data_IF_783867452135
#
_entry.id   IF_783867452135
#
_cell.length_a   1.000
_cell.length_b   1.000
_cell.length_c   1.000
_cell.angle_alpha   90.00
_cell.angle_beta   90.00
_cell.angle_gamma   90.00
#
_symmetry.space_group_name_H-M   'P 1'
#
loop_
_entity.id
_entity.type
_entity.pdbx_description
1 polymer ?
#
# COMPACT_ATOMS: atom_id res chain seq x y z
N UNK A 1 -19.16 -56.70 55.48
CA UNK A 1 -19.18 -55.33 55.96
C UNK A 1 -18.91 -54.73 54.72
N UNK A 2 -19.80 -53.07 54.70
CA UNK A 2 -19.93 -52.34 53.46
C UNK A 2 -18.76 -51.23 53.75
N UNK A 3 -18.09 -50.76 52.83
CA UNK A 3 -17.48 -49.59 53.34
C UNK A 3 -17.69 -48.84 51.44
N UNK A 4 -18.47 -47.98 51.94
CA UNK A 4 -18.22 -46.50 51.23
C UNK A 4 -17.71 -45.53 51.99
N UNK A 5 -17.43 -44.98 51.61
CA UNK A 5 -17.35 -43.26 51.52
C UNK A 5 -16.26 -42.76 50.82
N UNK A 6 -16.85 -41.34 50.44
CA UNK A 6 -16.21 -40.26 49.04
C UNK A 6 -15.28 -39.81 49.25
N UNK A 7 -14.36 -39.10 47.99
CA UNK A 7 -14.03 -38.31 47.66
C UNK A 7 -14.14 -36.90 47.79
N UNK A 8 -13.52 -36.38 48.06
CA UNK A 8 -13.64 -34.62 48.39
C UNK A 8 -13.09 -34.40 47.25
N UNK A 9 -13.97 -33.45 46.48
CA UNK A 9 -13.91 -32.48 45.18
C UNK A 9 -13.66 -31.19 45.26
N UNK A 10 -12.42 -31.29 45.50
CA UNK A 10 -11.95 -29.80 46.22
C UNK A 10 -11.48 -28.77 44.62
N UNK A 11 -12.59 -28.07 44.15
CA UNK A 11 -12.51 -26.74 42.94
C UNK A 11 -11.06 -26.45 43.09
N UNK A 12 -10.31 -26.35 41.61
CA UNK A 12 -8.87 -25.74 41.56
C UNK A 12 -8.56 -25.28 39.98
N UNK A 13 -9.52 -24.31 39.45
CA UNK A 13 -9.17 -23.22 38.55
C UNK A 13 -8.53 -24.11 37.22
N UNK A 14 -9.53 -23.83 36.44
CA UNK A 14 -9.09 -24.01 34.63
C UNK A 14 -8.44 -22.70 34.44
N UNK A 15 -7.07 -22.71 34.50
CA UNK A 15 -6.10 -21.93 33.83
C UNK A 15 -6.67 -21.68 32.64
N UNK A 16 -7.54 -21.07 32.32
CA UNK A 16 -7.74 -20.19 30.74
C UNK A 16 -6.36 -19.72 30.77
N UNK A 17 -5.52 -20.90 29.41
CA UNK A 17 -4.65 -20.10 28.89
C UNK A 17 -5.00 -19.33 27.56
N UNK A 18 -4.65 -17.97 27.98
CA UNK A 18 -4.92 -16.82 27.03
C UNK A 18 -3.57 -17.55 26.41
N UNK A 19 -4.16 -17.50 24.68
CA UNK A 19 -3.36 -17.86 23.72
C UNK A 19 -2.38 -16.74 23.91
N UNK A 20 -0.75 -17.41 23.41
CA UNK A 20 0.07 -16.24 23.76
C UNK A 20 -0.17 -15.06 22.44
N UNK A 21 -0.79 -14.06 22.33
CA UNK A 21 -0.90 -13.11 21.48
C UNK A 21 0.47 -13.52 20.70
N UNK A 22 0.06 -13.86 19.27
CA UNK A 22 2.11 -14.08 18.55
C UNK A 22 1.81 -12.42 18.16
N UNK A 23 3.17 -12.27 18.79
CA UNK A 23 3.69 -11.01 18.35
C UNK A 23 4.08 -11.18 17.16
N UNK A 24 3.36 -10.66 16.06
CA UNK A 24 3.96 -10.89 14.80
C UNK A 24 5.18 -10.06 14.76
N UNK A 25 6.26 -11.54 14.22
CA UNK A 25 7.63 -10.73 14.20
C UNK A 25 7.74 -9.57 13.28
N UNK A 26 8.93 -8.90 14.01
CA UNK A 26 9.10 -7.63 13.55
C UNK A 26 9.48 -7.62 12.06
N UNK A 27 8.74 -6.92 11.02
CA UNK A 27 8.78 -7.58 9.76
C UNK A 27 9.90 -7.47 9.03
N UNK A 28 9.92 -8.73 8.59
CA UNK A 28 11.60 -9.47 8.26
C UNK A 28 12.03 -8.29 7.13
N UNK A 29 13.21 -7.36 6.96
CA UNK A 29 13.70 -6.72 6.16
C UNK A 29 12.94 -7.37 4.32
N UNK A 30 12.98 -8.58 3.86
CA UNK A 30 12.48 -9.31 2.65
C UNK A 30 11.46 -8.95 3.02
N UNK A 31 9.97 -9.13 3.34
CA UNK A 31 8.65 -9.10 3.72
C UNK A 31 8.21 -7.83 3.58
N UNK A 32 9.27 -6.56 4.19
CA UNK A 32 8.65 -5.70 3.90
C UNK A 32 9.24 -4.84 2.46
N UNK A 33 10.14 -5.46 1.95
CA UNK A 33 10.71 -4.96 0.73
C UNK A 33 9.73 -5.79 -0.46
N UNK A 34 9.39 -6.84 -0.21
CA UNK A 34 8.22 -7.43 -0.99
C UNK A 34 7.23 -6.33 -1.02
N UNK A 35 6.55 -5.89 0.33
CA UNK A 35 5.33 -5.37 0.29
C UNK A 35 5.92 -3.90 -0.17
N UNK A 36 6.57 -3.03 -0.04
CA UNK A 36 7.34 -1.81 -0.81
C UNK A 36 6.97 -1.88 -2.30
N UNK A 37 7.55 -3.11 -3.16
CA UNK A 37 7.32 -3.22 -4.41
C UNK A 37 5.94 -3.61 -4.59
N UNK A 38 4.98 -4.49 -4.12
CA UNK A 38 3.88 -4.56 -4.17
C UNK A 38 2.94 -3.48 -4.29
N UNK A 39 2.92 -2.66 -3.08
CA UNK A 39 2.28 -1.24 -3.20
C UNK A 39 3.16 0.02 -4.30
N UNK A 40 3.99 -0.23 -4.42
CA UNK A 40 4.56 0.42 -5.67
C UNK A 40 4.14 0.57 -7.01
N UNK A 41 4.11 -0.97 -7.35
CA UNK A 41 3.54 -1.88 -8.20
C UNK A 41 1.74 -1.11 -8.92
N UNK A 42 1.16 -1.53 -7.60
CA UNK A 42 -0.04 -1.37 -7.46
C UNK A 42 -0.10 0.59 -7.41
N UNK A 43 0.23 1.38 -6.99
CA UNK A 43 -0.07 2.82 -7.47
C UNK A 43 0.34 3.13 -8.89
N UNK A 44 1.32 2.74 -9.71
CA UNK A 44 1.87 3.03 -10.95
C UNK A 44 0.96 2.47 -11.79
N UNK A 45 0.16 1.18 -11.47
CA UNK A 45 -0.92 0.50 -12.27
C UNK A 45 -2.53 1.81 -11.90
N UNK A 46 -2.31 2.04 -10.82
CA UNK A 46 -3.65 3.28 -10.43
C UNK A 46 -3.87 4.76 -11.23
N UNK A 47 -2.54 4.95 -11.24
CA UNK A 47 -1.98 5.82 -11.81
C UNK A 47 -2.59 6.26 -13.49
N UNK A 48 -1.53 5.13 -14.16
CA UNK A 48 -1.78 4.48 -15.59
C UNK A 48 -3.14 4.53 -16.35
N UNK A 49 -4.59 4.40 -15.10
CA UNK A 49 -5.76 4.53 -15.50
C UNK A 49 -6.18 5.92 -16.31
N UNK A 50 -5.30 7.07 -15.96
CA UNK A 50 -5.64 8.14 -16.29
C UNK A 50 -4.95 8.26 -17.80
N UNK A 51 -6.00 9.04 -18.69
CA UNK A 51 -5.48 9.16 -20.04
C UNK A 51 -3.88 10.22 -19.98
N UNK A 52 -4.07 11.06 -19.63
CA UNK A 52 -3.27 12.11 -19.13
C UNK A 52 -1.92 11.49 -18.71
N UNK A 53 -1.70 9.97 -18.37
CA UNK A 53 -0.32 9.25 -18.02
C UNK A 53 0.21 8.32 -18.98
N UNK A 54 1.42 9.19 -19.54
CA UNK A 54 2.38 8.22 -20.57
C UNK A 54 2.71 7.46 -19.68
N UNK A 55 3.47 7.45 -18.49
CA UNK A 55 4.76 6.61 -18.11
C UNK A 55 4.15 6.76 -16.67
N UNK A 56 5.00 5.93 -15.26
CA UNK A 56 4.90 6.04 -14.11
C UNK A 56 5.68 4.79 -13.56
N UNK A 57 6.36 5.66 -12.94
CA UNK A 57 7.21 4.55 -11.68
C UNK A 57 6.89 5.42 -10.40
N UNK A 58 7.01 3.77 -9.84
CA UNK A 58 7.16 4.57 -8.28
C UNK A 58 8.29 3.59 -7.61
N UNK A 59 9.16 3.96 -6.39
CA UNK A 59 9.63 3.05 -5.83
C UNK A 59 10.02 3.97 -4.09
N UNK A 60 9.81 2.61 -3.07
CA UNK A 60 9.70 2.38 -1.95
C UNK A 60 10.50 1.90 -1.49
N UNK A 61 11.44 2.55 -1.04
CA UNK A 61 12.85 2.30 -0.50
C UNK A 61 12.92 2.45 0.66
N UNK A 62 14.35 2.54 1.40
CA UNK A 62 14.24 2.62 2.93
C UNK A 62 13.95 1.61 3.63
N UNK A 63 13.55 2.06 5.07
CA UNK A 63 13.74 1.08 6.55
C UNK A 63 12.10 1.35 7.01
N UNK A 64 11.59 0.61 7.39
CA UNK A 64 10.35 0.15 8.19
C UNK A 64 10.40 1.50 8.98
N UNK A 65 11.17 2.04 9.80
CA UNK A 65 11.04 3.26 10.32
C UNK A 65 11.04 4.76 9.42
N UNK A 66 11.83 3.90 8.30
CA UNK A 66 12.53 5.13 7.83
C UNK A 66 12.13 5.17 5.67
N UNK A 67 10.73 4.75 6.00
CA UNK A 67 10.90 4.41 4.13
C UNK A 67 10.91 6.24 3.77
N UNK A 68 10.82 5.83 2.05
CA UNK A 68 11.00 6.61 1.07
C UNK A 68 10.85 6.09 -0.08
N UNK A 69 9.99 7.28 -0.88
CA UNK A 69 9.26 7.32 -1.88
C UNK A 69 9.49 8.06 -3.06
N UNK A 70 9.85 7.27 -3.93
CA UNK A 70 10.25 8.11 -5.59
C UNK A 70 9.46 7.83 -6.48
N UNK A 71 8.80 8.97 -7.00
CA UNK A 71 7.69 8.94 -8.24
C UNK A 71 8.53 9.85 -9.22
N UNK A 72 8.23 9.24 -10.62
CA UNK A 72 8.76 9.72 -11.75
C UNK A 72 7.35 9.73 -12.94
N UNK A 73 6.85 10.44 -12.90
CA UNK A 73 5.86 10.03 -14.35
C UNK A 73 6.06 11.13 -15.56
N UNK A 74 5.72 10.68 -16.80
CA UNK A 74 4.87 11.51 -17.39
C UNK A 74 3.73 11.28 -17.89
N UNK A 75 3.37 12.91 -18.03
CA UNK A 75 2.27 12.96 -18.33
C UNK A 75 2.27 13.77 -19.74
N UNK A 76 1.07 13.25 -20.48
CA UNK A 76 0.53 14.37 -21.64
C UNK A 76 0.07 15.36 -21.35
N UNK A 77 -0.14 16.48 -22.19
CA UNK A 77 -0.77 17.51 -22.19
C UNK A 77 -2.39 17.98 -22.04
N UNK A 78 -2.88 18.21 -21.12
CA UNK A 78 -4.19 17.97 -21.15
C UNK A 78 -5.19 19.02 -20.31
N UNK A 79 -6.89 18.89 -20.68
CA UNK A 79 -7.41 20.10 -19.48
C UNK A 79 -7.05 19.14 -18.17
N UNK A 80 -7.13 17.99 -17.79
CA UNK A 80 -7.07 17.71 -16.44
C UNK A 80 -6.05 17.37 -16.04
N UNK A 81 -4.71 17.80 -16.88
CA UNK A 81 -3.35 17.41 -16.42
C UNK A 81 -2.91 18.11 -15.04
N UNK A 82 -3.59 19.40 -14.06
CA UNK A 82 -3.27 19.76 -13.02
C UNK A 82 -3.97 18.83 -11.78
N UNK A 83 -5.41 18.08 -12.46
CA UNK A 83 -6.15 17.39 -11.50
C UNK A 83 -5.55 16.06 -11.30
N UNK A 84 -5.18 15.52 -12.33
CA UNK A 84 -3.84 14.60 -12.31
C UNK A 84 -2.63 14.87 -11.40
N UNK A 85 -1.81 15.40 -11.58
CA UNK A 85 -0.37 15.99 -10.61
C UNK A 85 -1.19 15.92 -9.23
N UNK A 86 -2.57 16.78 -8.75
CA UNK A 86 -2.95 17.04 -7.66
C UNK A 86 -2.89 15.15 -6.85
N UNK A 87 -4.01 14.66 -7.67
CA UNK A 87 -4.27 13.17 -7.55
C UNK A 87 -2.91 12.33 -6.88
N UNK A 88 -1.95 12.54 -7.81
CA UNK A 88 -0.53 11.64 -7.96
C UNK A 88 0.32 12.28 -6.54
N UNK A 89 -0.22 13.55 -6.25
CA UNK A 89 0.75 14.33 -5.19
C UNK A 89 0.00 14.23 -3.89
N UNK A 90 -1.15 14.67 -3.58
CA UNK A 90 -1.75 14.15 -2.69
C UNK A 90 -2.42 12.63 -1.82
N UNK A 91 -3.48 13.14 -3.20
CA UNK A 91 -4.36 11.40 -2.36
C UNK A 91 -3.74 10.07 -2.61
N UNK A 92 -2.60 10.29 -3.80
CA UNK A 92 -1.88 8.65 -4.10
C UNK A 92 -0.73 8.66 -3.01
N UNK A 93 0.24 9.82 -1.92
CA UNK A 93 1.21 9.49 -1.57
C UNK A 93 0.43 9.79 0.42
N UNK A 94 -0.91 10.04 0.23
CA UNK A 94 -1.70 9.54 1.78
C UNK A 94 -1.84 7.98 1.34
N UNK A 95 -2.77 7.68 0.69
CA UNK A 95 -3.05 6.18 0.35
C UNK A 95 -1.92 5.13 0.83
N UNK A 96 -0.63 5.66 0.14
CA UNK A 96 0.23 4.96 0.32
C UNK A 96 1.00 4.74 2.09
N UNK A 97 0.84 5.66 2.43
CA UNK A 97 1.41 6.05 3.86
C UNK A 97 0.25 5.28 4.76
N UNK A 98 -0.70 4.77 4.42
CA UNK A 98 -1.82 4.51 5.40
C UNK A 98 -1.67 2.86 4.65
N UNK A 99 -1.38 2.63 3.69
CA UNK A 99 -1.49 1.25 3.45
C UNK A 99 -0.14 0.99 3.44
N UNK A 100 0.74 1.66 4.28
CA UNK A 100 2.33 1.11 4.74
C UNK A 100 2.18 1.04 6.48
N UNK A 101 1.43 1.73 7.16
CA UNK A 101 1.23 1.97 8.25
C UNK A 101 2.44 3.19 8.99
N UNK A 102 3.47 3.81 8.30
CA UNK A 102 4.02 4.73 8.12
C UNK A 102 4.25 5.67 7.51
N UNK A 103 5.02 7.26 7.72
CA UNK A 103 4.59 8.30 6.64
C UNK A 103 6.32 7.62 6.15
N UNK A 104 6.42 8.57 4.98
CA UNK A 104 7.75 8.90 4.02
C UNK A 104 8.50 9.76 5.12
N UNK A 105 9.62 9.26 4.99
CA UNK A 105 10.92 10.05 5.42
C UNK A 105 11.04 11.02 4.24
N UNK A 106 11.28 10.95 3.59
CA UNK A 106 12.03 11.43 2.44
C UNK A 106 10.59 10.96 1.20
N UNK A 107 10.19 12.19 0.01
CA UNK A 107 9.67 12.05 -1.04
C UNK A 107 10.31 13.24 -2.24
N UNK A 108 10.30 12.23 -3.30
CA UNK A 108 11.14 12.75 -4.57
C UNK A 108 9.97 12.76 -5.18
N UNK A 109 9.60 13.83 -5.95
CA UNK A 109 8.85 13.47 -7.32
C UNK A 109 8.46 14.30 -8.56
N UNK A 110 9.33 13.67 -9.52
CA UNK A 110 9.63 14.38 -10.97
C UNK A 110 8.52 14.37 -11.73
N UNK A 111 7.34 15.12 -11.81
CA UNK A 111 6.18 14.92 -12.78
C UNK A 111 6.70 16.18 -13.88
N UNK A 112 6.50 15.10 -15.59
CA UNK A 112 7.34 15.91 -16.57
C UNK A 112 5.74 15.82 -17.25
N UNK A 113 5.01 17.00 -17.86
CA UNK A 113 4.27 17.22 -18.90
C UNK A 113 5.18 16.44 -20.36
N UNK A 114 4.86 16.63 -21.15
CA UNK A 114 5.27 16.11 -22.62
C UNK A 114 4.57 16.76 -23.01
N UNK A 115 4.39 17.84 -23.61
CA UNK A 115 3.22 18.11 -24.81
C UNK A 115 3.52 17.87 -26.60
N UNK A 116 4.63 16.66 -26.51
CA UNK A 116 5.35 15.87 -27.99
C UNK A 116 4.17 14.70 -27.82
N UNK A 117 3.93 14.27 -26.44
CA UNK A 117 3.00 13.71 -26.91
C UNK A 117 1.12 13.33 -26.90
N UNK A 118 0.90 12.60 -28.14
CA UNK A 118 -0.81 12.55 -28.38
C UNK A 118 -1.73 12.28 -27.76
N UNK A 119 -2.52 13.29 -27.26
CA UNK A 119 -3.78 13.25 -26.43
C UNK A 119 -4.46 11.26 -26.55
N UNK A 120 -4.73 10.46 -25.83
CA UNK A 120 -5.07 9.47 -26.33
C UNK A 120 -6.83 9.55 -26.10
N UNK A 121 -7.33 9.62 -27.29
CA UNK A 121 -8.82 10.30 -27.15
C UNK A 121 -9.14 8.26 -27.60
N UNK A 122 -10.37 8.20 -26.46
CA UNK A 122 -11.10 7.18 -26.66
C UNK A 122 -12.36 7.21 -27.86
N UNK A 123 -11.80 6.65 -28.52
CA UNK A 123 -12.32 6.33 -29.74
C UNK A 123 -13.40 5.45 -29.39
N UNK A 124 -14.62 6.54 -29.36
CA UNK A 124 -15.93 5.82 -29.76
C UNK A 124 -15.82 4.69 -30.86
N UNK A 125 -16.00 3.34 -30.67
CA UNK A 125 -16.37 2.79 -31.85
C UNK A 125 -18.11 2.58 -31.88
N UNK A 126 -18.24 3.80 -32.86
CA UNK A 126 -19.78 3.65 -33.47
C UNK A 126 -19.82 1.95 -35.22
N UNK A 127 -20.25 0.39 -33.89
CA UNK A 127 -20.38 -0.49 -34.50
C UNK A 127 -21.78 0.37 -36.01
N UNK A 128 -21.59 -0.30 -37.21
CA UNK A 128 -22.49 -0.15 -38.40
C UNK A 128 -23.69 -0.21 -38.14
#
# INVERSE_FOLDING_TARGET
>A
MTATLEAPQAMGRTLSAVPPVLESPAPQPAAFRQRCARLAMSAARAVTVFPEVAEARFAITGTPSAPELEVDCILRDGEDTAAVIETITVHLVEDLEELLGARFHERRLELVVDRSLPRVGVGVVSAP
#
